data_IF_310315133838
#
_entry.id   IF_310315133838
#
_cell.length_a   1.000
_cell.length_b   1.000
_cell.length_c   1.000
_cell.angle_alpha   90.00
_cell.angle_beta   90.00
_cell.angle_gamma   90.00
#
_symmetry.space_group_name_H-M   'P 1'
#
loop_
_entity.id
_entity.type
_entity.pdbx_description
1 polymer ?
#
# COMPACT_ATOMS: atom_id res chain seq x y z
N UNK A 1 68.92 -25.87 -19.43
CA UNK A 1 67.43 -26.13 -18.21
C UNK A 1 67.50 -24.96 -17.58
N UNK A 2 66.20 -23.94 -18.65
CA UNK A 2 65.43 -23.23 -18.01
C UNK A 2 64.43 -23.25 -17.10
N UNK A 3 65.31 -22.31 -15.98
CA UNK A 3 64.48 -22.15 -14.59
C UNK A 3 63.56 -21.00 -14.60
N UNK A 4 62.22 -21.43 -14.49
CA UNK A 4 60.84 -20.75 -14.57
C UNK A 4 60.70 -20.48 -13.15
N UNK A 5 61.41 -18.95 -12.92
CA UNK A 5 61.18 -18.28 -11.65
C UNK A 5 59.30 -17.68 -11.94
N UNK A 6 58.93 -18.87 -11.06
CA UNK A 6 57.17 -18.04 -10.56
C UNK A 6 57.21 -16.84 -10.32
N UNK A 7 57.04 -15.33 -10.53
CA UNK A 7 57.04 -14.59 -10.22
C UNK A 7 55.43 -14.41 -9.15
N UNK A 8 55.57 -14.87 -7.84
CA UNK A 8 54.21 -14.64 -7.06
C UNK A 8 54.11 -13.20 -7.23
N UNK A 9 52.82 -13.16 -7.64
CA UNK A 9 52.32 -12.11 -7.18
C UNK A 9 52.21 -11.58 -5.47
N UNK A 10 52.39 -10.92 -5.53
CA UNK A 10 51.91 -10.18 -4.00
C UNK A 10 50.45 -9.62 -4.02
N UNK A 11 49.55 -10.23 -3.40
CA UNK A 11 48.26 -10.29 -3.10
C UNK A 11 48.76 -8.98 -1.94
N UNK A 12 48.15 -7.82 -2.38
CA UNK A 12 47.93 -6.35 -1.89
C UNK A 12 46.88 -6.87 -1.06
N UNK A 13 47.42 -7.24 0.19
CA UNK A 13 46.03 -7.00 1.38
C UNK A 13 45.22 -5.56 1.42
N UNK A 14 44.40 -5.71 1.89
CA UNK A 14 43.01 -4.53 2.07
C UNK A 14 43.59 -3.99 3.84
N UNK A 15 44.02 -2.96 4.06
CA UNK A 15 44.76 -2.08 5.19
C UNK A 15 43.61 -1.57 6.14
N UNK A 16 43.92 -2.07 7.00
CA UNK A 16 42.20 -1.86 8.36
C UNK A 16 41.99 -0.47 8.45
N UNK A 17 42.86 1.05 7.49
CA UNK A 17 42.30 1.78 7.50
C UNK A 17 41.42 1.78 6.27
N UNK A 18 41.48 1.37 5.64
CA UNK A 18 41.31 1.40 4.07
C UNK A 18 39.52 0.67 3.96
N UNK A 19 39.66 -0.15 5.09
CA UNK A 19 38.02 -0.89 5.64
C UNK A 19 37.29 0.17 6.55
N UNK A 20 38.28 1.29 7.05
CA UNK A 20 37.36 1.29 8.09
C UNK A 20 36.80 2.70 7.17
N UNK A 21 37.73 3.28 6.27
CA UNK A 21 36.87 4.80 5.29
C UNK A 21 35.86 3.93 4.69
N UNK A 22 36.18 2.50 3.86
CA UNK A 22 34.78 2.32 3.09
C UNK A 22 33.87 2.33 3.63
N UNK A 23 33.84 1.60 5.11
CA UNK A 23 32.42 1.74 6.31
C UNK A 23 31.85 2.74 6.58
N UNK A 24 33.08 3.96 6.85
CA UNK A 24 32.56 5.11 7.11
C UNK A 24 31.48 6.26 6.12
N UNK A 25 32.01 5.80 4.62
CA UNK A 25 31.39 6.01 3.13
C UNK A 25 29.76 5.14 3.46
N UNK A 26 29.67 3.99 3.69
CA UNK A 26 29.07 3.37 3.75
C UNK A 26 27.77 4.06 4.38
N UNK A 27 28.48 3.87 5.20
CA UNK A 27 27.53 4.48 6.47
C UNK A 27 26.36 5.94 6.44
N UNK A 28 27.29 7.08 5.63
CA UNK A 28 27.04 8.25 5.44
C UNK A 28 25.98 8.16 3.86
N UNK A 29 26.51 7.50 3.25
CA UNK A 29 25.56 7.60 2.02
C UNK A 29 24.12 6.31 2.15
N UNK A 30 23.90 5.64 3.06
CA UNK A 30 23.20 4.46 4.13
C UNK A 30 22.15 5.56 4.75
N UNK A 31 22.75 6.85 5.46
CA UNK A 31 21.58 7.11 6.11
C UNK A 31 21.19 8.09 5.49
N UNK A 32 21.48 8.44 4.10
CA UNK A 32 20.53 9.45 3.24
C UNK A 32 19.74 8.62 2.63
N UNK A 33 19.81 7.17 2.05
CA UNK A 33 19.50 6.70 1.03
C UNK A 33 17.69 5.77 1.95
N UNK A 34 18.43 5.15 2.69
CA UNK A 34 17.62 4.83 4.14
C UNK A 34 15.89 5.75 3.94
N UNK A 35 16.12 6.56 4.92
CA UNK A 35 14.80 7.69 5.16
C UNK A 35 14.09 7.86 3.63
N UNK A 36 14.57 8.22 2.12
CA UNK A 36 14.35 8.28 1.23
C UNK A 36 13.46 7.17 0.40
N UNK A 37 14.08 6.14 0.58
CA UNK A 37 13.26 4.51 0.69
C UNK A 37 11.90 4.27 1.09
N UNK A 38 12.27 4.48 2.75
CA UNK A 38 10.63 4.48 3.34
C UNK A 38 9.86 5.14 3.16
N UNK A 39 10.31 6.74 2.66
CA UNK A 39 9.12 7.59 2.55
C UNK A 39 8.42 7.50 0.87
N UNK A 40 9.37 7.18 0.10
CA UNK A 40 8.81 6.46 -1.29
C UNK A 40 8.11 5.17 -1.38
N UNK A 41 8.29 4.05 -0.50
CA UNK A 41 6.89 3.14 -0.14
C UNK A 41 5.51 3.42 0.61
N UNK A 42 6.15 4.58 1.53
CA UNK A 42 4.93 4.88 2.05
C UNK A 42 3.64 5.96 0.74
N UNK A 43 4.71 6.60 0.07
CA UNK A 43 3.77 7.56 -0.92
C UNK A 43 3.40 6.45 -2.16
N UNK A 44 3.35 5.21 -1.99
CA UNK A 44 3.55 4.29 -3.77
C UNK A 44 2.53 3.71 -2.68
N UNK A 45 2.04 3.35 -1.67
CA UNK A 45 1.08 2.78 -0.59
C UNK A 45 0.13 3.62 -0.72
N UNK A 46 0.17 4.90 0.03
CA UNK A 46 -1.19 5.67 -0.67
C UNK A 46 -1.76 6.44 -1.95
N UNK A 47 -0.70 5.75 -2.46
CA UNK A 47 -1.11 6.07 -4.10
C UNK A 47 -2.10 4.58 -4.65
N UNK A 48 -1.77 3.27 -3.98
CA UNK A 48 -2.56 2.17 -4.29
C UNK A 48 -3.72 2.41 -3.54
N UNK A 49 -3.87 2.97 -2.28
CA UNK A 49 -5.11 3.03 -1.48
C UNK A 49 -5.97 4.16 -1.66
N UNK A 50 -5.77 5.03 -2.48
CA UNK A 50 -6.70 6.36 -3.23
C UNK A 50 -6.80 5.32 -4.43
N UNK A 51 -6.51 4.75 -4.93
CA UNK A 51 -7.08 3.86 -6.26
C UNK A 51 -7.75 2.95 -6.16
N UNK A 52 -7.58 2.14 -4.94
CA UNK A 52 -8.45 1.43 -4.58
C UNK A 52 -10.05 1.56 -3.46
N UNK A 53 -9.55 2.62 -2.93
CA UNK A 53 -10.75 3.28 -2.66
C UNK A 53 -11.70 4.20 -3.89
N UNK A 54 -10.94 4.61 -4.54
CA UNK A 54 -11.95 5.08 -6.07
C UNK A 54 -12.58 4.13 -6.82
N UNK A 55 -11.64 2.56 -6.93
CA UNK A 55 -12.44 1.41 -7.30
C UNK A 55 -13.59 1.12 -6.56
N UNK A 56 -13.73 1.22 -5.37
CA UNK A 56 -14.42 0.42 -4.81
C UNK A 56 -15.90 1.59 -4.51
N UNK A 57 -15.45 2.79 -4.32
CA UNK A 57 -16.86 3.83 -4.47
C UNK A 57 -17.56 4.12 -5.52
N UNK A 58 -16.31 2.98 -6.53
CA UNK A 58 -17.47 3.31 -8.49
C UNK A 58 -18.41 2.57 -8.13
N UNK A 59 -17.52 1.42 -7.45
CA UNK A 59 -18.55 -0.22 -7.62
C UNK A 59 -19.62 -0.12 -6.93
N UNK A 60 -19.53 0.73 -5.84
CA UNK A 60 -20.58 1.11 -5.32
C UNK A 60 -21.87 1.69 -5.66
N UNK A 61 -21.56 2.86 -6.55
CA UNK A 61 -22.16 3.72 -7.23
C UNK A 61 -23.22 2.90 -8.41
N UNK A 62 -22.43 2.01 -8.91
CA UNK A 62 -22.65 1.17 -9.95
C UNK A 62 -23.68 0.28 -9.73
N UNK A 63 -23.44 -0.30 -8.47
CA UNK A 63 -24.43 -1.48 -8.11
C UNK A 63 -25.64 -0.36 -7.53
N UNK A 64 -25.42 0.35 -6.70
CA UNK A 64 -26.70 1.24 -6.77
C UNK A 64 -27.35 2.11 -7.60
N UNK A 65 -26.92 2.31 -8.62
CA UNK A 65 -27.75 2.85 -9.69
C UNK A 65 -28.54 1.78 -10.68
N UNK A 66 -27.72 0.61 -10.75
CA UNK A 66 -28.47 -0.65 -11.49
C UNK A 66 -29.68 -1.65 -10.89
N UNK A 67 -29.07 -1.19 -9.24
CA UNK A 67 -30.30 -2.43 -8.59
C UNK A 67 -31.11 -1.10 -7.65
N UNK A 68 -30.91 -0.16 -7.72
CA UNK A 68 -32.03 1.12 -7.24
C UNK A 68 -31.49 0.91 -5.90
N UNK A 69 -31.22 0.01 -4.92
CA UNK A 69 -30.62 -0.08 -3.86
C UNK A 69 -29.12 -0.26 -3.10
N UNK A 70 -28.52 0.06 -2.33
CA UNK A 70 -27.24 0.30 -1.69
C UNK A 70 -27.15 -1.02 -1.25
N UNK A 71 -25.65 -1.65 -1.56
CA UNK A 71 -25.14 -2.96 -1.47
C UNK A 71 -24.65 -2.68 0.41
N UNK A 72 -25.27 -4.22 1.18
CA UNK A 72 -25.10 -4.19 2.24
C UNK A 72 -23.46 -4.84 2.73
N UNK A 73 -22.76 -5.01 1.56
CA UNK A 73 -21.81 -5.65 1.76
C UNK A 73 -20.62 -5.47 0.60
N UNK A 74 -19.38 -5.37 0.90
CA UNK A 74 -18.42 -5.46 0.03
C UNK A 74 -18.54 -6.66 -1.45
N UNK A 75 -18.66 -8.01 -0.50
CA UNK A 75 -19.08 -8.99 -1.24
C UNK A 75 -20.55 -9.22 -2.17
N UNK A 76 -21.27 -8.12 -1.83
CA UNK A 76 -22.21 -7.83 -2.86
C UNK A 76 -21.41 -7.11 -4.51
N UNK A 77 -21.34 -6.68 -3.93
CA UNK A 77 -20.18 -6.17 -5.18
C UNK A 77 -19.75 -7.25 -6.02
N UNK A 78 -18.95 -8.40 -5.90
CA UNK A 78 -18.23 -9.48 -5.81
C UNK A 78 -19.23 -10.04 -6.76
N UNK A 79 -20.18 -10.75 -5.87
CA UNK A 79 -21.39 -11.60 -6.54
C UNK A 79 -22.15 -10.78 -7.80
N UNK A 80 -22.66 -9.40 -7.06
CA UNK A 80 -23.08 -8.54 -8.34
C UNK A 80 -22.26 -8.30 -9.75
N UNK A 81 -20.82 -8.99 -9.36
CA UNK A 81 -19.90 -8.85 -10.99
C UNK A 81 -19.47 -7.13 -10.99
N UNK A 82 -19.56 -6.16 -9.82
CA UNK A 82 -19.23 -5.00 -10.33
C UNK A 82 -17.39 -4.64 -9.46
N UNK A 83 -17.19 -5.81 -8.84
CA UNK A 83 -15.53 -6.61 -8.71
C UNK A 83 -15.49 -7.66 -9.10
N UNK A 84 -14.16 -7.80 -9.48
CA UNK A 84 -13.49 -9.37 -9.41
C UNK A 84 -13.25 -10.10 -8.12
N UNK A 85 -12.65 -8.89 -7.29
CA UNK A 85 -12.97 -9.70 -5.41
C UNK A 85 -12.27 -8.19 -5.04
N UNK A 86 -12.32 -8.22 -3.72
CA UNK A 86 -12.40 -7.33 -2.67
C UNK A 86 -10.80 -6.75 -2.45
N UNK A 87 -10.22 -5.60 -3.05
CA UNK A 87 -8.60 -5.57 -3.31
C UNK A 87 -8.40 -5.56 -1.60
N UNK A 88 -7.22 -5.69 -1.37
CA UNK A 88 -6.71 -5.76 -0.07
C UNK A 88 -6.31 -4.06 0.39
N UNK A 89 -6.51 -3.82 1.72
CA UNK A 89 -6.34 -2.59 2.16
C UNK A 89 -4.53 -2.52 2.37
N UNK A 90 -3.58 -1.90 1.17
CA UNK A 90 -2.60 -1.67 1.50
C UNK A 90 -1.89 -0.89 3.04
N UNK A 91 -2.45 -0.82 4.15
CA UNK A 91 -2.41 0.06 4.75
C UNK A 91 -2.60 -1.21 5.93
N UNK A 92 -3.04 -1.96 5.66
CA UNK A 92 -3.81 -3.28 6.74
C UNK A 92 -2.96 -4.48 6.64
N UNK A 93 -2.80 -4.55 4.97
CA UNK A 93 -2.71 -5.74 4.10
C UNK A 93 -3.59 -7.23 4.37
N UNK A 94 -5.27 -6.63 4.45
CA UNK A 94 -5.92 -7.54 4.78
C UNK A 94 -7.28 -6.87 3.59
N UNK A 95 -8.18 -7.50 3.47
CA UNK A 95 -9.01 -7.85 2.37
C UNK A 95 -10.22 -6.79 3.40
N UNK A 96 -10.29 -8.12 5.09
CA UNK A 96 -11.62 -7.39 5.71
C UNK A 96 -11.47 -6.59 6.49
N UNK A 97 -10.16 -5.54 6.22
CA UNK A 97 -10.31 -4.18 7.37
C UNK A 97 -11.28 -3.11 6.31
N UNK A 98 -11.73 -3.16 5.73
CA UNK A 98 -12.30 -2.02 4.83
C UNK A 98 -13.29 -1.56 6.07
N UNK A 99 -13.76 -0.39 6.38
CA UNK A 99 -14.65 0.39 7.34
C UNK A 99 -15.77 0.80 6.14
N UNK A 100 -17.04 -0.21 6.25
CA UNK A 100 -18.00 0.50 5.59
C UNK A 100 -18.97 1.73 6.16
N UNK A 101 -19.16 2.96 5.36
CA UNK A 101 -20.03 3.84 6.08
C UNK A 101 -21.65 3.57 5.30
N UNK A 102 -22.23 3.20 6.47
CA UNK A 102 -23.80 2.83 6.06
C UNK A 102 -24.69 4.41 6.31
N UNK A 103 -26.08 4.66 5.48
CA UNK A 103 -26.72 5.47 5.07
C UNK A 103 -27.94 4.65 5.49
N UNK A 104 -28.65 5.45 6.64
CA UNK A 104 -29.79 5.48 7.01
C UNK A 104 -30.63 5.78 5.78
N UNK A 105 -30.13 6.74 4.85
CA UNK A 105 -31.27 7.53 3.75
C UNK A 105 -31.49 6.45 3.19
N UNK A 106 -32.66 5.80 3.20
CA UNK A 106 -33.46 4.82 1.99
C UNK A 106 -33.34 5.67 0.47
N UNK A 107 -32.61 4.81 -0.25
CA UNK A 107 -32.54 5.94 -1.38
C UNK A 107 -33.76 5.07 -2.20
N UNK A 108 -34.42 4.04 -1.81
CA UNK A 108 -35.99 3.95 -2.73
C UNK A 108 -36.85 3.32 -1.27
N UNK A 109 -37.97 3.23 -1.91
CA UNK A 109 -39.08 3.02 -1.14
C UNK A 109 -38.73 1.47 -0.92
N UNK A 110 -38.58 0.40 -1.80
CA UNK A 110 -38.28 -0.93 -1.80
C UNK A 110 -37.48 -0.84 -0.64
N UNK A 111 -36.27 -0.24 -0.48
CA UNK A 111 -35.01 -0.35 0.24
C UNK A 111 -35.71 -0.75 2.30
N UNK A 112 -35.27 -1.92 3.28
CA UNK A 112 -36.04 -1.82 4.22
C UNK A 112 -34.65 -1.82 5.45
N UNK A 113 -33.64 -1.79 5.11
CA UNK A 113 -32.52 -1.73 5.70
C UNK A 113 -31.27 -0.24 4.90
N UNK A 114 -30.51 -0.09 6.27
CA UNK A 114 -29.29 1.17 5.47
C UNK A 114 -28.10 0.03 4.93
N UNK A 115 -27.82 1.12 3.58
CA UNK A 115 -27.23 0.48 2.47
C UNK A 115 -25.63 1.52 2.69
N UNK A 116 -24.91 0.56 2.30
CA UNK A 116 -23.20 0.98 2.26
C UNK A 116 -23.42 2.09 1.22
N UNK A 117 -22.66 3.20 1.22
CA UNK A 117 -22.59 4.53 0.64
C UNK A 117 -21.24 5.04 0.45
N UNK A 118 -20.78 4.61 1.31
CA UNK A 118 -18.77 5.12 1.13
C UNK A 118 -18.09 3.66 2.28
N UNK A 119 -16.47 3.57 1.50
CA UNK A 119 -15.55 3.25 2.07
C UNK A 119 -14.37 3.86 2.92
N UNK A 120 -13.95 3.55 3.45
CA UNK A 120 -12.16 3.79 4.29
C UNK A 120 -11.66 2.90 4.43
N UNK A 121 -10.01 2.93 4.58
CA UNK A 121 -9.15 2.05 5.31
C UNK A 121 -9.49 2.02 6.52
N UNK A 122 -9.07 1.00 6.97
CA UNK A 122 -9.14 0.54 8.71
C UNK A 122 -7.89 0.82 9.37
N UNK A 123 -7.13 1.63 8.85
CA UNK A 123 -6.25 1.92 9.02
C UNK A 123 -6.16 3.52 9.78
N UNK A 124 -5.45 3.72 11.82
CA UNK A 124 -5.80 4.86 12.17
C UNK A 124 -4.33 5.36 11.63
N UNK A 125 -3.79 5.27 11.38
CA UNK A 125 -1.97 5.48 11.07
C UNK A 125 -2.07 6.93 10.01
N UNK A 126 -1.20 7.91 10.52
CA UNK A 126 -1.49 9.45 10.09
C UNK A 126 -0.80 9.09 8.47
N UNK A 127 -1.69 9.76 7.23
CA UNK A 127 -1.17 9.68 5.60
C UNK A 127 0.11 10.84 6.00
N UNK A 128 0.56 11.33 4.58
CA UNK A 128 1.56 12.13 4.23
C UNK A 128 0.79 13.40 4.44
N UNK A 129 -0.49 13.79 4.36
CA UNK A 129 -1.35 14.78 4.67
C UNK A 129 -1.48 15.12 5.99
N UNK A 130 -1.08 14.42 6.93
CA UNK A 130 -1.49 14.42 8.48
C UNK A 130 -2.82 13.98 8.96
N UNK A 131 -3.41 13.55 8.14
CA UNK A 131 -5.01 13.33 8.50
C UNK A 131 -4.74 11.95 8.27
N UNK A 132 -5.66 10.91 9.52
CA UNK A 132 -5.55 9.21 9.25
C UNK A 132 -6.05 8.47 7.86
N UNK A 133 -5.53 7.48 7.80
CA UNK A 133 -6.43 6.74 6.76
C UNK A 133 -7.91 6.57 6.67
N UNK A 134 -8.52 6.03 7.81
CA UNK A 134 -10.01 6.11 8.40
C UNK A 134 -10.88 7.36 8.00
N UNK A 135 -9.89 8.41 7.38
CA UNK A 135 -11.10 9.41 7.43
C UNK A 135 -10.64 9.72 5.82
N UNK A 136 -9.75 8.94 5.00
CA UNK A 136 -9.72 9.27 3.22
C UNK A 136 -10.81 8.57 2.65
#
# INVERSE_FOLDING_TARGET
MRIFRKQFARAAGFTLVELMVVMLIIAILAAIAVPMYVQSIKAAREAVLKEDLHVLRDAIDAYTNDKNKAPQTLDDLVTGGYLKSVPKDPMTSDSTTWVPTMDDTLQNVDQTDPGMTDVHSGSDQPGSDGQPYSTW
#
